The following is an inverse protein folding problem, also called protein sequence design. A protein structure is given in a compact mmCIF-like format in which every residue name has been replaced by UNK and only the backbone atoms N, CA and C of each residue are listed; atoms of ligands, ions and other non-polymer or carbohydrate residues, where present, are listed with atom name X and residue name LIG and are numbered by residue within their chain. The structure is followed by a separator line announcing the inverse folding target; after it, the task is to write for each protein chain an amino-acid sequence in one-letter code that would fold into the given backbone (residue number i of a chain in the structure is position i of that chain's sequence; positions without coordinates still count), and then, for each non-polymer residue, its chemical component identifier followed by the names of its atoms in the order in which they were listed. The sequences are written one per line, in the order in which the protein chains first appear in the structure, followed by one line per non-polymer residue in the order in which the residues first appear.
data_IF_950761996134
#
_entry.id   IF_950761996134
#
_cell.length_a   1.000
_cell.length_b   1.000
_cell.length_c   1.000
_cell.angle_alpha   90.00
_cell.angle_beta   90.00
_cell.angle_gamma   90.00
#
_symmetry.space_group_name_H-M   'P 1'
#
loop_
_entity.id
_entity.type
_entity.pdbx_description
1 polymer ?
#
# COMPACT_ATOMS: atom_id res chain seq x y z
N UNK A 1 10.74 46.44 -47.75
CA UNK A 1 10.64 47.73 -46.83
C UNK A 1 9.52 47.56 -46.05
N UNK A 2 9.59 48.25 -44.64
CA UNK A 2 9.28 47.66 -43.37
C UNK A 2 7.55 47.66 -42.88
N UNK A 3 7.38 47.60 -42.33
CA UNK A 3 6.38 47.13 -40.80
C UNK A 3 6.05 48.76 -40.32
N UNK A 4 4.62 48.21 -39.75
CA UNK A 4 4.27 47.64 -38.37
C UNK A 4 3.13 47.24 -37.54
N UNK A 5 2.54 46.79 -36.76
CA UNK A 5 1.92 46.62 -35.70
C UNK A 5 0.42 46.67 -35.71
N UNK A 6 -0.42 46.21 -34.84
CA UNK A 6 -0.94 45.17 -33.55
C UNK A 6 -1.71 45.46 -33.28
N UNK A 7 -2.52 43.97 -32.76
CA UNK A 7 -3.72 44.08 -31.71
C UNK A 7 -3.92 42.80 -31.26
N UNK A 8 -3.41 42.20 -29.99
CA UNK A 8 -3.71 41.24 -29.26
C UNK A 8 -4.46 41.79 -28.29
N UNK A 9 -5.65 40.91 -28.02
CA UNK A 9 -6.67 40.75 -27.16
C UNK A 9 -6.11 39.83 -26.24
N UNK A 10 -6.00 40.18 -25.20
CA UNK A 10 -5.83 39.50 -23.79
C UNK A 10 -7.17 38.60 -23.42
N UNK A 11 -6.27 36.96 -23.06
CA UNK A 11 -7.25 36.19 -22.36
C UNK A 11 -6.46 35.90 -20.82
N UNK A 12 -7.29 36.08 -20.05
CA UNK A 12 -7.06 35.61 -18.71
C UNK A 12 -5.97 34.46 -18.20
N UNK A 13 -5.38 34.49 -17.29
CA UNK A 13 -4.46 33.81 -16.89
C UNK A 13 -4.80 32.67 -15.38
N UNK A 14 -5.41 31.57 -16.43
CA UNK A 14 -5.46 30.19 -15.41
C UNK A 14 -5.04 28.82 -16.49
N UNK A 15 -4.81 27.98 -16.18
CA UNK A 15 -4.33 27.03 -17.01
C UNK A 15 -3.29 26.87 -18.30
N UNK A 16 -2.15 27.06 -17.90
CA UNK A 16 -0.99 26.46 -18.64
C UNK A 16 -0.04 26.84 -17.55
N UNK A 17 0.37 25.23 -16.98
CA UNK A 17 1.85 24.44 -16.49
C UNK A 17 2.03 23.22 -16.76
N UNK A 18 2.43 23.58 -18.42
CA UNK A 18 3.18 22.38 -18.55
C UNK A 18 4.30 22.13 -19.79
N UNK A 19 5.28 21.68 -19.47
CA UNK A 19 6.42 21.88 -20.33
C UNK A 19 6.90 23.20 -20.69
N UNK A 20 7.64 23.29 -20.26
CA UNK A 20 9.19 23.91 -20.69
C UNK A 20 10.58 23.94 -19.70
N UNK A 21 11.66 22.93 -19.59
CA UNK A 21 12.82 23.27 -19.43
C UNK A 21 13.53 22.09 -19.45
N UNK A 22 13.41 22.01 -20.75
CA UNK A 22 15.32 21.69 -21.37
C UNK A 22 15.82 22.50 -22.08
N UNK A 23 17.29 22.46 -21.96
CA UNK A 23 18.56 23.61 -21.81
C UNK A 23 19.15 24.10 -20.68
N UNK A 24 20.13 23.38 -20.62
CA UNK A 24 21.53 23.76 -20.21
C UNK A 24 22.66 22.78 -20.69
N UNK A 25 22.98 23.13 -21.75
CA UNK A 25 24.50 21.80 -22.24
C UNK A 25 25.63 22.84 -21.07
N UNK A 26 26.52 21.90 -20.70
CA UNK A 26 27.99 22.01 -21.12
C UNK A 26 28.87 21.00 -19.88
N UNK A 27 29.90 20.04 -20.82
CA UNK A 27 30.53 19.15 -20.40
C UNK A 27 30.12 18.08 -19.15
N UNK A 28 30.25 16.64 -19.60
CA UNK A 28 31.46 15.68 -19.45
C UNK A 28 31.07 15.21 -18.20
N UNK A 29 29.96 14.73 -17.09
CA UNK A 29 29.55 14.13 -16.65
C UNK A 29 28.62 12.80 -17.14
N UNK A 30 28.58 11.57 -16.71
CA UNK A 30 28.02 9.92 -16.90
C UNK A 30 26.43 10.51 -17.14
N UNK A 31 25.55 10.11 -17.96
CA UNK A 31 24.10 10.03 -17.43
C UNK A 31 24.04 9.14 -16.38
N UNK A 32 23.69 10.11 -15.38
CA UNK A 32 23.12 9.44 -14.30
C UNK A 32 21.97 10.05 -15.06
N UNK A 33 21.04 8.73 -15.56
CA UNK A 33 19.27 8.83 -15.50
C UNK A 33 18.75 9.41 -14.65
N UNK A 34 18.44 10.97 -14.49
CA UNK A 34 17.81 11.26 -13.50
C UNK A 34 16.22 10.37 -13.77
N UNK A 35 15.97 9.54 -12.34
CA UNK A 35 15.02 9.17 -12.17
C UNK A 35 14.09 9.75 -12.13
N UNK A 36 12.91 9.90 -12.70
CA UNK A 36 11.36 9.95 -12.98
C UNK A 36 11.04 9.90 -11.18
N UNK A 37 11.14 10.69 -10.37
CA UNK A 37 9.74 10.77 -9.05
C UNK A 37 9.12 10.35 -9.66
N UNK A 38 8.55 8.99 -9.54
CA UNK A 38 7.16 8.52 -9.48
C UNK A 38 5.80 9.75 -8.94
N UNK A 39 5.05 10.36 -9.92
CA UNK A 39 4.17 11.40 -10.17
C UNK A 39 3.08 10.71 -9.50
N UNK A 40 1.95 11.06 -9.73
CA UNK A 40 0.59 10.93 -9.29
C UNK A 40 0.29 10.29 -10.72
N UNK A 41 0.71 10.13 -11.51
CA UNK A 41 0.63 9.73 -13.36
C UNK A 41 0.65 8.06 -13.29
N UNK A 42 1.64 8.09 -12.28
CA UNK A 42 2.47 6.30 -11.97
C UNK A 42 0.96 5.32 -12.10
N UNK A 43 0.03 5.98 -11.29
CA UNK A 43 -1.39 5.03 -11.61
C UNK A 43 -2.02 4.77 -13.31
N UNK A 44 -1.08 5.95 -14.29
CA UNK A 44 -1.93 5.72 -15.62
C UNK A 44 -1.36 4.00 -16.45
N UNK A 45 -2.34 3.30 -16.69
CA UNK A 45 -2.29 2.52 -17.12
C UNK A 45 -2.55 2.20 -18.84
N UNK A 46 -0.98 1.79 -19.35
CA UNK A 46 -0.96 1.98 -20.48
C UNK A 46 -1.84 1.44 -21.60
N UNK A 47 -2.85 1.89 -22.51
CA UNK A 47 -3.57 1.30 -22.84
C UNK A 47 -3.83 0.08 -23.85
N UNK A 48 -4.25 -1.21 -23.79
CA UNK A 48 -4.60 -2.18 -24.85
C UNK A 48 -3.06 -3.20 -24.02
N UNK A 49 -2.42 -3.12 -22.91
CA UNK A 49 -1.81 -4.16 -22.47
C UNK A 49 -2.52 -5.41 -22.05
N UNK A 50 -2.07 -6.34 -21.89
CA UNK A 50 -3.10 -7.53 -21.09
C UNK A 50 -2.76 -7.53 -19.79
N UNK A 51 -3.00 -8.40 -18.93
CA UNK A 51 -3.16 -8.76 -17.66
C UNK A 51 -1.37 -8.64 -17.12
N UNK A 52 -0.70 -9.51 -17.65
CA UNK A 52 0.36 -10.18 -17.30
C UNK A 52 1.53 -8.62 -17.31
N UNK A 53 1.03 -8.09 -18.51
CA UNK A 53 1.81 -6.55 -18.64
C UNK A 53 1.82 -5.54 -17.47
N UNK A 54 0.11 -5.69 -17.07
CA UNK A 54 -0.44 -4.46 -16.33
C UNK A 54 0.54 -4.85 -15.01
N UNK A 55 0.21 -6.05 -14.45
CA UNK A 55 0.50 -6.46 -12.96
C UNK A 55 2.32 -6.06 -13.02
N UNK A 56 2.90 -6.11 -14.37
CA UNK A 56 4.02 -6.02 -14.43
C UNK A 56 5.01 -5.08 -14.47
N UNK A 57 3.69 -3.74 -15.28
CA UNK A 57 3.77 -1.97 -14.94
C UNK A 57 3.27 -1.71 -13.55
N UNK A 58 2.54 -2.13 -12.85
CA UNK A 58 2.39 -1.56 -11.38
C UNK A 58 2.96 -2.24 -10.44
N UNK A 59 3.64 -3.37 -10.41
CA UNK A 59 4.95 -4.00 -9.96
C UNK A 59 5.82 -2.70 -10.26
N UNK A 60 6.26 -2.37 -11.32
CA UNK A 60 7.57 -1.10 -11.82
C UNK A 60 7.47 -0.18 -10.92
N UNK A 61 6.27 0.82 -11.41
CA UNK A 61 5.46 1.54 -10.84
C UNK A 61 5.97 1.90 -9.18
N UNK A 62 5.25 0.86 -8.85
CA UNK A 62 5.49 0.13 -7.15
C UNK A 62 7.16 0.88 -6.85
N UNK A 63 7.93 -0.18 -7.56
CA UNK A 63 9.55 -0.35 -7.11
C UNK A 63 10.00 0.65 -7.23
N UNK A 64 9.73 1.95 -8.47
CA UNK A 64 10.50 3.24 -8.20
C UNK A 64 9.47 4.00 -7.29
N UNK A 65 8.26 3.98 -6.63
CA UNK A 65 7.74 4.46 -5.61
C UNK A 65 8.29 4.39 -4.55
N UNK A 66 8.70 2.96 -4.20
CA UNK A 66 9.55 2.24 -3.02
C UNK A 66 10.99 2.76 -2.97
N UNK A 67 11.59 2.77 -3.89
CA UNK A 67 12.73 2.80 -4.11
C UNK A 67 13.60 4.07 -3.25
N UNK A 68 14.44 3.88 -2.35
CA UNK A 68 15.43 4.20 -1.38
C UNK A 68 14.28 4.77 0.12
N UNK A 69 12.74 3.93 -0.07
CA UNK A 69 11.95 4.24 1.02
C UNK A 69 11.88 3.57 1.69
N UNK A 70 12.85 3.28 3.18
CA UNK A 70 13.14 2.32 3.82
C UNK A 70 11.96 2.21 5.09
N UNK A 71 11.19 3.61 5.29
CA UNK A 71 10.68 3.59 6.16
C UNK A 71 9.91 2.93 6.86
N UNK A 72 10.29 2.11 8.02
CA UNK A 72 9.58 1.56 9.27
C UNK A 72 10.04 2.13 10.29
N UNK A 73 11.54 2.24 10.51
CA UNK A 73 11.70 2.83 11.72
C UNK A 73 12.91 3.94 11.75
N UNK A 74 12.97 5.36 11.63
CA UNK A 74 13.79 6.05 11.86
C UNK A 74 13.62 6.34 13.16
N UNK A 75 14.76 5.85 13.73
CA UNK A 75 15.32 6.36 15.47
C UNK A 75 15.84 8.10 15.19
N UNK A 76 15.15 8.89 15.27
CA UNK A 76 15.13 10.63 15.10
C UNK A 76 16.09 10.74 16.68
N UNK A 77 16.90 10.31 17.25
CA UNK A 77 17.51 10.47 18.36
C UNK A 77 17.89 11.99 17.88
N UNK A 78 17.20 13.10 18.80
CA UNK A 78 17.08 14.28 18.45
C UNK A 78 18.34 14.61 19.83
N UNK A 79 19.38 15.44 19.61
CA UNK A 79 20.32 15.69 20.87
C UNK A 79 18.91 16.79 21.96
N UNK A 80 19.22 15.85 22.98
CA UNK A 80 18.21 16.89 23.77
C UNK A 80 19.39 18.20 24.22
N UNK A 81 19.00 19.53 23.74
CA UNK A 81 19.57 20.23 24.25
C UNK A 81 19.70 20.63 25.76
N UNK A 82 20.59 20.89 26.70
CA UNK A 82 20.91 20.34 28.04
C UNK A 82 19.34 21.44 29.09
N UNK A 83 18.76 20.79 29.91
CA UNK A 83 18.05 20.90 30.85
C UNK A 83 17.79 19.93 32.10
N UNK A 84 18.32 18.96 32.46
CA UNK A 84 18.05 18.56 33.72
C UNK A 84 16.98 17.41 33.91
N UNK A 85 16.16 17.14 32.44
CA UNK A 85 15.12 16.09 32.99
C UNK A 85 15.29 15.07 31.76
N UNK A 86 15.41 14.40 32.87
CA UNK A 86 15.44 13.10 31.98
C UNK A 86 13.83 12.51 31.08
N UNK A 87 13.53 13.00 29.82
CA UNK A 87 12.75 13.01 28.74
C UNK A 87 13.42 11.52 28.15
N UNK A 88 12.61 10.53 27.99
CA UNK A 88 12.48 9.68 27.06
C UNK A 88 12.19 10.18 25.36
N UNK A 89 13.18 9.86 24.47
CA UNK A 89 12.68 10.55 23.13
C UNK A 89 11.70 9.67 22.90
N UNK A 90 10.48 10.51 22.33
CA UNK A 90 9.86 9.84 21.83
C UNK A 90 9.80 9.56 19.81
N UNK A 91 9.46 8.55 20.53
CA UNK A 91 9.80 8.18 19.34
C UNK A 91 8.65 8.09 17.82
N UNK A 92 8.75 9.24 16.91
CA UNK A 92 7.75 9.44 15.93
C UNK A 92 7.76 8.28 14.86
N UNK A 93 6.77 6.95 14.93
CA UNK A 93 6.73 6.17 13.79
C UNK A 93 6.41 6.55 12.82
N UNK A 94 7.02 7.14 11.32
CA UNK A 94 6.72 7.29 10.39
C UNK A 94 6.23 6.07 9.34
N UNK A 95 5.76 5.11 10.30
CA UNK A 95 5.49 3.68 9.68
C UNK A 95 4.23 3.67 8.13
N UNK A 96 3.65 4.48 8.30
CA UNK A 96 2.13 4.68 7.02
C UNK A 96 2.81 4.97 5.81
N UNK A 97 3.76 5.27 5.59
CA UNK A 97 3.63 6.18 4.00
C UNK A 97 3.57 5.13 2.60
N UNK A 98 4.97 3.14 3.05
CA UNK A 98 5.05 2.78 1.88
C UNK A 98 3.61 1.73 1.71
N UNK A 99 2.75 1.17 2.81
CA UNK A 99 1.59 0.62 2.82
C UNK A 99 0.50 1.47 2.23
N UNK A 100 0.32 2.88 2.67
CA UNK A 100 -0.39 3.76 1.95
C UNK A 100 0.11 4.21 0.26
N UNK A 101 1.06 4.05 0.19
CA UNK A 101 1.65 4.16 -1.18
C UNK A 101 0.80 3.28 -2.44
N UNK A 102 1.58 2.05 -1.44
CA UNK A 102 1.19 0.63 -2.70
C UNK A 102 -0.42 0.40 -2.44
N UNK A 103 -1.50 0.84 -1.21
CA UNK A 103 -2.77 0.73 -1.25
C UNK A 103 -3.68 1.86 -2.83
N UNK A 104 -3.07 3.52 -2.33
CA UNK A 104 -3.44 3.92 -3.53
C UNK A 104 -2.92 3.78 -4.64
N UNK A 105 -1.91 2.98 -5.13
CA UNK A 105 -1.05 2.98 -6.49
C UNK A 105 -2.31 1.62 -7.06
N UNK A 106 -2.19 0.39 -6.00
CA UNK A 106 -2.82 -0.57 -6.86
C UNK A 106 -4.20 0.03 -7.31
N UNK A 107 -5.19 -0.15 -6.03
CA UNK A 107 -6.50 1.03 -6.17
C UNK A 107 -6.75 1.75 -7.34
N UNK A 108 -5.84 2.75 -7.72
CA UNK A 108 -6.01 3.38 -8.85
C UNK A 108 -5.67 2.80 -10.06
N UNK A 109 -4.70 2.17 -9.97
CA UNK A 109 -4.36 1.38 -11.54
C UNK A 109 -5.10 0.08 -11.95
N UNK A 110 -5.61 -0.28 -10.60
CA UNK A 110 -6.93 -1.13 -11.28
C UNK A 110 -8.16 -0.37 -11.77
N UNK A 111 -8.34 0.76 -10.85
CA UNK A 111 -9.36 1.68 -11.23
C UNK A 111 -9.34 2.05 -13.13
N UNK A 112 -7.96 1.90 -13.41
CA UNK A 112 -7.91 2.39 -14.20
C UNK A 112 -7.19 1.61 -15.23
N UNK A 113 -7.66 0.45 -15.13
CA UNK A 113 -7.45 -0.85 -16.38
C UNK A 113 -8.62 -1.39 -16.71
N UNK A 114 -9.15 -0.60 -17.99
CA UNK A 114 -9.96 -1.23 -18.65
C UNK A 114 -9.49 -2.00 -19.66
N UNK A 115 -10.21 -3.23 -20.03
CA UNK A 115 -11.68 -3.67 -19.38
C UNK A 115 -11.85 -4.21 -18.42
N UNK A 116 -10.90 -4.77 -18.11
CA UNK A 116 -10.68 -6.17 -16.56
C UNK A 116 -11.18 -5.75 -15.15
N UNK A 117 -10.59 -4.10 -14.68
CA UNK A 117 -11.56 -4.06 -13.88
C UNK A 117 -11.87 -2.66 -13.96
N UNK A 118 -11.55 -1.80 -13.80
CA UNK A 118 -11.87 -0.47 -14.41
C UNK A 118 -12.98 0.52 -12.57
N UNK A 119 -13.51 1.11 -12.95
CA UNK A 119 -13.98 1.85 -11.95
C UNK A 119 -15.87 1.37 -12.11
N UNK A 120 -15.70 0.92 -13.01
CA UNK A 120 -17.85 0.25 -13.17
C UNK A 120 -18.45 -0.74 -12.32
N UNK A 121 -18.85 -1.95 -13.33
CA UNK A 121 -19.36 -2.91 -12.15
C UNK A 121 -18.33 -3.93 -11.39
N UNK A 122 -17.36 -3.78 -12.73
CA UNK A 122 -16.00 -4.64 -11.95
C UNK A 122 -14.99 -4.63 -10.96
N UNK A 123 -15.56 -3.44 -10.96
CA UNK A 123 -14.43 -2.36 -9.79
C UNK A 123 -14.08 -2.90 -8.35
N UNK A 124 -12.53 -3.45 -8.53
CA UNK A 124 -11.96 -3.24 -7.45
C UNK A 124 -12.67 -2.23 -5.97
N UNK A 125 -13.51 -2.53 -5.33
CA UNK A 125 -14.20 -1.33 -4.27
C UNK A 125 -13.33 -1.62 -2.68
N UNK A 126 -12.15 -2.45 -2.45
CA UNK A 126 -11.53 -2.41 -1.58
C UNK A 126 -9.77 -2.97 -1.87
N UNK A 127 -8.85 -1.95 -1.48
CA UNK A 127 -7.69 -2.31 -1.72
C UNK A 127 -6.98 -2.09 -0.45
N UNK A 128 -5.77 -2.85 0.32
CA UNK A 128 -5.44 -2.51 1.69
C UNK A 128 -4.74 -3.74 2.33
N UNK A 129 -4.16 -3.09 3.68
CA UNK A 129 -3.55 -3.98 4.62
C UNK A 129 -3.82 -4.24 5.80
N UNK A 130 -3.87 -5.41 6.57
CA UNK A 130 -4.04 -5.85 7.63
C UNK A 130 -3.10 -6.00 8.42
N UNK A 131 -1.91 -5.54 9.59
CA UNK A 131 -1.12 -5.91 9.94
C UNK A 131 -1.00 -6.77 11.35
N UNK A 132 -0.08 -7.58 11.54
CA UNK A 132 -0.06 -8.10 13.19
C UNK A 132 0.40 -6.92 14.06
N UNK A 133 -0.34 -7.56 15.08
CA UNK A 133 -0.52 -6.49 16.34
C UNK A 133 0.39 -6.23 17.12
N UNK A 134 1.40 -6.85 17.30
CA UNK A 134 2.84 -7.30 17.51
C UNK A 134 3.67 -5.93 17.24
N UNK A 135 3.32 -5.99 15.63
CA UNK A 135 4.00 -4.89 15.12
C UNK A 135 3.81 -3.29 15.35
N UNK A 136 3.01 -2.92 16.28
CA UNK A 136 2.39 -1.90 16.72
C UNK A 136 2.52 -1.62 17.79
N UNK A 137 2.95 -0.44 18.21
CA UNK A 137 3.25 0.28 19.65
C UNK A 137 2.38 -0.18 20.80
N UNK A 138 2.17 -1.07 21.82
CA UNK A 138 1.25 -1.31 22.58
C UNK A 138 0.58 0.32 23.31
N UNK A 139 -0.85 0.52 23.28
CA UNK A 139 -0.93 1.56 23.69
C UNK A 139 -0.94 2.13 25.10
N UNK A 140 -0.46 3.36 25.36
CA UNK A 140 -0.19 3.58 26.56
C UNK A 140 -1.10 4.01 27.76
N UNK A 141 -2.39 3.73 27.24
CA UNK A 141 -3.33 3.72 28.52
C UNK A 141 -3.63 2.78 29.05
N UNK A 142 -3.43 1.44 28.50
CA UNK A 142 -2.82 0.46 29.89
C UNK A 142 -1.92 0.52 30.81
N UNK A 143 -0.90 1.27 30.15
CA UNK A 143 0.06 1.00 30.83
C UNK A 143 0.26 1.90 32.42
N UNK A 144 -1.01 2.73 32.66
CA UNK A 144 -1.29 3.85 33.33
C UNK A 144 -1.70 3.50 34.65
N UNK A 145 -3.49 2.33 33.84
CA UNK A 145 -4.09 2.03 34.74
C UNK A 145 -3.84 0.77 35.76
N UNK A 146 -2.65 -0.08 35.58
CA UNK A 146 -2.15 -1.80 36.15
C UNK A 146 -1.08 -1.21 37.25
N UNK A 147 -0.16 -0.12 37.06
CA UNK A 147 0.50 -0.18 38.29
C UNK A 147 1.67 -1.16 38.47
N UNK A 148 1.41 -2.33 37.34
CA UNK A 148 2.25 -3.45 37.70
C UNK A 148 3.12 -3.75 36.17
N UNK A 149 4.33 -4.46 36.11
CA UNK A 149 5.24 -5.11 35.22
C UNK A 149 4.00 -6.38 34.83
N UNK A 150 3.08 -6.23 34.15
CA UNK A 150 2.42 -7.50 33.45
C UNK A 150 2.42 -7.03 32.37
N UNK A 151 3.77 -7.28 31.35
CA UNK A 151 3.56 -7.38 29.92
C UNK A 151 1.72 -8.07 29.57
N UNK A 152 1.44 -7.29 29.48
CA UNK A 152 -0.13 -7.79 28.51
C UNK A 152 0.17 -7.97 27.49
N UNK A 153 -0.03 -9.02 27.66
CA UNK A 153 -0.20 -10.20 26.01
C UNK A 153 -0.68 -9.23 25.30
N UNK A 154 -0.17 -9.28 24.43
CA UNK A 154 -1.41 -8.20 23.07
C UNK A 154 -2.57 -9.22 22.23
N UNK A 155 -3.07 -8.93 22.33
CA UNK A 155 -4.27 -10.79 21.57
C UNK A 155 -3.51 -10.61 20.10
N UNK A 156 -3.53 -12.26 19.81
CA UNK A 156 -3.05 -12.17 17.85
C UNK A 156 -4.41 -11.78 17.25
N UNK A 157 -3.77 -10.82 16.92
CA UNK A 157 -5.16 -10.12 15.77
C UNK A 157 -4.36 -9.41 14.08
N UNK A 158 -4.57 -9.56 13.56
CA UNK A 158 -4.79 -8.38 12.47
C UNK A 158 -4.90 -7.10 12.64
N UNK A 159 -4.71 -6.00 12.29
CA UNK A 159 -5.48 -5.00 12.98
C UNK A 159 -5.09 -4.38 11.37
N UNK A 160 -6.14 -3.29 11.19
CA UNK A 160 -6.66 -2.55 10.03
C UNK A 160 -5.35 -1.39 9.49
N UNK A 161 -4.70 -1.94 8.37
CA UNK A 161 -3.35 -0.82 8.31
C UNK A 161 -3.83 0.25 6.94
N UNK A 162 -3.46 0.89 6.41
CA UNK A 162 -3.58 1.54 5.23
C UNK A 162 -3.95 0.80 4.39
N UNK A 163 -5.35 1.27 3.64
CA UNK A 163 -6.42 0.99 2.66
C UNK A 163 -7.15 2.25 1.52
N UNK A 164 -7.51 1.79 0.61
CA UNK A 164 -8.49 2.68 0.29
C UNK A 164 -10.05 1.94 -0.37
N UNK A 165 -10.90 2.53 -0.13
CA UNK A 165 -12.25 2.12 -0.26
C UNK A 165 -13.62 2.39 1.29
N UNK A 166 -14.21 1.67 1.17
CA UNK A 166 -15.41 1.73 2.04
C UNK A 166 -14.55 1.76 3.79
N UNK A 167 -15.18 2.36 4.60
CA UNK A 167 -14.66 1.98 6.22
C UNK A 167 -14.65 0.19 6.04
N UNK A 168 -13.61 -0.28 6.95
CA UNK A 168 -13.47 -1.61 6.89
C UNK A 168 -13.64 -2.02 8.68
N UNK A 169 -13.66 -3.44 8.82
CA UNK A 169 -13.04 -4.02 10.21
C UNK A 169 -12.04 -3.53 10.80
N UNK A 170 -11.77 -3.08 11.89
CA UNK A 170 -10.63 -2.51 12.43
C UNK A 170 -9.64 -3.80 13.23
N UNK A 171 -9.70 -4.92 13.43
CA UNK A 171 -9.25 -5.99 14.09
C UNK A 171 -10.11 -7.51 13.09
N UNK A 172 -8.83 -8.46 13.13
CA UNK A 172 -9.46 -9.90 12.69
C UNK A 172 -8.61 -10.77 13.76
N UNK A 173 -9.32 -11.48 14.44
CA UNK A 173 -8.85 -12.41 15.04
C UNK A 173 -8.32 -13.44 14.37
N UNK A 174 -6.91 -13.86 14.92
CA UNK A 174 -6.06 -14.79 14.15
C UNK A 174 -5.93 -16.49 15.51
N UNK A 175 -5.99 -15.78 16.66
CA UNK A 175 -6.11 -16.70 17.94
C UNK A 175 -6.52 -17.95 17.53
N UNK A 176 -6.07 -19.16 17.70
CA UNK A 176 -6.86 -20.47 17.61
C UNK A 176 -7.90 -20.62 18.32
N UNK A 177 -8.87 -20.77 17.62
CA UNK A 177 -10.79 -20.95 17.68
C UNK A 177 -11.30 -20.17 17.46
N UNK A 178 -10.73 -18.64 17.29
CA UNK A 178 -11.21 -17.50 16.92
C UNK A 178 -11.54 -17.27 15.52
N UNK A 179 -9.82 -17.29 14.92
CA UNK A 179 -9.56 -17.17 13.52
C UNK A 179 -10.45 -17.85 12.54
N UNK A 180 -10.83 -16.41 11.38
CA UNK A 180 -12.23 -17.08 11.07
C UNK A 180 -12.44 -15.96 9.76
N UNK A 181 -12.65 -15.95 8.65
CA UNK A 181 -12.47 -15.64 7.61
C UNK A 181 -11.08 -15.69 6.44
N UNK A 182 -10.97 -14.53 5.04
CA UNK A 182 -10.47 -15.20 4.21
C UNK A 182 -9.17 -14.30 4.88
N UNK A 183 -9.20 -13.54 4.85
CA UNK A 183 -7.88 -12.43 6.02
C UNK A 183 -7.10 -13.26 6.70
N UNK A 184 -7.46 -14.30 7.61
CA UNK A 184 -7.16 -15.00 8.88
C UNK A 184 -6.54 -15.88 8.67
N UNK A 185 -6.98 -16.96 7.32
CA UNK A 185 -6.51 -18.09 6.90
C UNK A 185 -5.27 -17.79 6.24
N UNK A 186 -5.76 -16.57 4.91
CA UNK A 186 -4.29 -16.03 4.24
C UNK A 186 -3.00 -16.12 5.23
N UNK A 187 -3.60 -15.60 6.44
CA UNK A 187 -2.50 -14.95 7.38
C UNK A 187 -1.46 -16.19 7.82
N UNK A 188 -2.82 -17.19 8.48
CA UNK A 188 -2.52 -18.12 9.23
C UNK A 188 -1.31 -19.35 8.22
N UNK A 189 -2.20 -19.45 7.06
CA UNK A 189 -1.51 -20.20 6.57
C UNK A 189 0.03 -19.84 5.16
N UNK A 190 0.38 -18.78 5.57
CA UNK A 190 1.07 -18.04 4.64
C UNK A 190 1.29 -17.90 3.13
N UNK A 191 0.26 -18.55 2.96
CA UNK A 191 -0.34 -18.42 1.78
C UNK A 191 -1.71 -17.74 0.82
N UNK A 192 -1.25 -16.97 -0.20
CA UNK A 192 -2.50 -16.21 -0.68
C UNK A 192 -3.87 -17.62 -1.06
N UNK A 193 -5.02 -16.56 -0.53
CA UNK A 193 -6.47 -17.17 -0.57
C UNK A 193 -6.90 -16.20 -1.68
N UNK A 194 -7.64 -17.38 -2.74
CA UNK A 194 -8.20 -16.61 -3.70
C UNK A 194 -9.72 -17.02 -3.91
N UNK A 195 -10.60 -16.45 -3.64
CA UNK A 195 -12.09 -16.67 -3.35
C UNK A 195 -13.19 -15.79 -4.05
N UNK A 196 -13.69 -16.84 -5.21
CA UNK A 196 -14.24 -16.80 -6.52
C UNK A 196 -15.70 -16.27 -6.13
N UNK A 197 -16.21 -16.66 -5.02
CA UNK A 197 -17.16 -16.17 -4.26
C UNK A 197 -16.97 -16.07 -2.59
N UNK A 198 -17.26 -15.13 -2.29
CA UNK A 198 -17.20 -14.51 -0.79
C UNK A 198 -18.57 -14.86 -0.29
N UNK A 199 -19.71 -15.31 -0.76
CA UNK A 199 -21.34 -15.37 -0.11
C UNK A 199 -20.75 -17.04 -0.06
N UNK A 200 -20.31 -17.44 -0.73
CA UNK A 200 -19.72 -19.35 -0.61
C UNK A 200 -19.12 -19.89 0.69
N UNK A 201 -17.93 -18.47 1.04
CA UNK A 201 -16.54 -18.95 1.57
C UNK A 201 -17.03 -19.19 2.87
N UNK A 202 -16.62 -20.63 3.92
CA UNK A 202 -17.43 -20.92 5.32
C UNK A 202 -16.71 -19.68 6.24
N UNK A 203 -17.21 -18.75 7.05
CA UNK A 203 -17.16 -18.10 8.07
C UNK A 203 -16.38 -17.06 7.36
N UNK A 204 -16.81 -16.53 6.35
CA UNK A 204 -16.30 -15.05 5.91
C UNK A 204 -17.01 -13.65 6.37
N UNK A 205 -16.62 -13.12 6.52
CA UNK A 205 -16.62 -11.38 7.71
C UNK A 205 -16.24 -10.30 6.77
N UNK A 206 -17.83 -10.15 6.06
CA UNK A 206 -17.91 -8.91 4.95
C UNK A 206 -17.77 -8.12 5.83
N UNK A 207 -16.65 -7.04 5.48
CA UNK A 207 -16.67 -5.49 5.37
C UNK A 207 -17.36 -5.11 5.03
N UNK A 208 -17.69 -4.90 3.54
CA UNK A 208 -18.57 -4.68 2.68
C UNK A 208 -19.59 -5.44 2.25
N UNK A 209 -21.20 -5.04 2.14
CA UNK A 209 -21.64 -5.70 1.91
C UNK A 209 -22.05 -6.22 -0.04
N UNK A 210 -21.28 -5.27 -0.60
CA UNK A 210 -21.41 -5.10 -2.20
C UNK A 210 -20.37 -6.41 -2.82
N UNK A 211 -19.15 -6.62 -2.07
CA UNK A 211 -17.95 -7.34 -2.25
C UNK A 211 -18.39 -8.65 -3.05
N UNK A 212 -18.20 -9.51 -3.83
CA UNK A 212 -18.70 -10.73 -4.44
C UNK A 212 -17.26 -11.61 -4.42
N UNK A 213 -16.27 -11.31 -4.47
CA UNK A 213 -14.86 -11.81 -5.13
C UNK A 213 -14.00 -11.20 -4.04
N UNK A 214 -12.96 -11.99 -3.59
CA UNK A 214 -11.96 -11.35 -2.53
C UNK A 214 -10.49 -12.14 -3.23
N UNK A 215 -9.67 -11.69 -3.50
CA UNK A 215 -8.40 -12.00 -2.61
C UNK A 215 -7.34 -11.62 -1.42
N UNK A 216 -6.46 -12.42 -1.18
CA UNK A 216 -5.33 -12.22 0.10
C UNK A 216 -4.15 -12.62 -0.29
N UNK A 217 -3.26 -11.88 0.02
CA UNK A 217 -2.24 -12.39 -0.53
C UNK A 217 -1.15 -12.04 1.14
N UNK A 218 -0.37 -12.77 1.85
CA UNK A 218 0.25 -12.50 3.17
C UNK A 218 1.36 -12.11 2.81
N UNK A 219 1.59 -10.82 3.83
CA UNK A 219 3.12 -10.33 3.85
C UNK A 219 4.42 -11.29 4.22
N UNK A 220 4.96 -12.01 3.67
CA UNK A 220 6.08 -13.03 4.26
C UNK A 220 7.25 -12.81 4.50
N UNK A 221 8.02 -12.00 5.57
CA UNK A 221 9.51 -12.02 5.93
C UNK A 221 10.13 -13.36 6.11
N UNK A 222 10.96 -13.52 5.21
CA UNK A 222 11.98 -14.03 5.07
C UNK A 222 13.68 -13.54 5.31
N UNK A 223 13.66 -14.26 6.37
CA UNK A 223 15.38 -13.94 7.25
C UNK A 223 16.01 -15.50 7.44
N UNK A 224 17.16 -14.90 7.72
CA UNK A 224 18.50 -16.71 7.87
C UNK A 224 17.53 -17.39 9.02
N UNK A 225 16.63 -17.12 9.59
CA UNK A 225 16.50 -18.24 10.85
C UNK A 225 14.53 -18.79 10.67
N UNK A 226 14.11 -18.29 9.46
CA UNK A 226 12.93 -18.49 9.35
C UNK A 226 11.89 -17.44 8.36
N UNK A 227 10.27 -17.92 8.26
CA UNK A 227 9.88 -16.95 7.76
C UNK A 227 8.57 -16.81 8.29
N UNK A 228 8.28 -15.20 8.26
CA UNK A 228 7.01 -14.96 9.30
C UNK A 228 6.24 -14.09 9.16
N UNK A 229 4.57 -14.69 8.58
CA UNK A 229 3.73 -13.47 8.13
C UNK A 229 3.54 -12.16 9.09
N UNK A 230 3.83 -11.06 8.29
CA UNK A 230 3.90 -9.70 9.01
C UNK A 230 1.71 -9.10 8.78
N UNK A 231 1.21 -9.77 8.09
CA UNK A 231 0.20 -9.35 7.88
C UNK A 231 -0.31 -10.00 6.76
N UNK A 232 -1.28 -8.94 5.72
CA UNK A 232 -1.87 -9.64 4.61
C UNK A 232 -2.53 -8.11 3.97
N UNK A 233 -2.01 -8.35 2.31
CA UNK A 233 -2.61 -7.31 1.60
C UNK A 233 -3.87 -8.01 1.12
N UNK A 234 -5.23 -7.27 1.01
CA UNK A 234 -6.36 -7.76 0.77
C UNK A 234 -7.15 -6.64 0.07
N UNK A 235 -7.88 -7.55 -1.37
CA UNK A 235 -8.33 -6.95 -2.48
C UNK A 235 -9.98 -7.57 -2.36
N UNK A 236 -10.83 -6.60 -2.35
CA UNK A 236 -12.23 -6.76 -2.90
C UNK A 236 -12.86 -6.76 -3.93
N UNK A 237 -13.65 -7.61 -4.83
CA UNK A 237 -14.32 -6.79 -6.18
C UNK A 237 -15.60 -7.13 -6.08
N UNK A 238 -16.69 -6.39 -6.78
CA UNK A 238 -17.74 -6.45 -6.72
C UNK A 238 -18.36 -7.47 -8.04
N UNK A 239 -17.22 -8.39 -8.42
CA UNK A 239 -18.23 -9.47 -9.44
C UNK A 239 -17.94 -10.57 -8.89
N UNK A 240 -18.50 -11.91 -9.26
CA UNK A 240 -18.15 -13.30 -8.89
C UNK A 240 -16.48 -13.36 -9.72
N UNK A 241 -15.54 -13.70 -9.38
CA UNK A 241 -14.27 -14.57 -9.63
C UNK A 241 -13.58 -13.70 -10.55
N UNK A 242 -13.62 -12.36 -9.81
CA UNK A 242 -12.90 -10.81 -10.41
C UNK A 242 -11.75 -11.30 -10.54
N UNK A 243 -11.30 -11.68 -9.79
CA UNK A 243 -9.93 -12.40 -9.61
C UNK A 243 -9.48 -13.85 -10.36
N UNK A 244 -8.20 -13.45 -11.20
CA UNK A 244 -8.03 -14.89 -11.95
C UNK A 244 -6.19 -15.39 -11.08
N UNK A 245 -5.95 -16.62 -11.85
CA UNK A 245 -4.68 -16.88 -11.16
C UNK A 245 -3.34 -15.90 -11.67
N UNK A 246 -3.60 -15.37 -12.68
CA UNK A 246 -2.75 -14.87 -12.91
C UNK A 246 -2.36 -12.84 -12.44
N UNK A 247 -4.10 -12.55 -11.97
CA UNK A 247 -4.11 -11.48 -10.51
C UNK A 247 -3.12 -11.91 -9.40
N UNK A 248 -3.24 -13.44 -9.36
CA UNK A 248 -2.96 -13.47 -7.99
C UNK A 248 -1.45 -13.62 -7.99
N UNK A 249 -0.54 -14.27 -9.28
CA UNK A 249 0.88 -13.95 -9.87
C UNK A 249 1.23 -12.61 -9.17
N UNK A 250 0.68 -11.75 -9.96
CA UNK A 250 0.97 -10.22 -9.79
C UNK A 250 1.01 -9.70 -8.43
N UNK A 251 -0.27 -10.15 -7.54
CA UNK A 251 -0.22 -9.24 -6.21
C UNK A 251 1.10 -9.94 -5.45
N UNK A 252 1.27 -11.24 -5.59
CA UNK A 252 1.99 -11.93 -4.39
C UNK A 252 3.57 -11.56 -4.24
N UNK A 253 3.93 -10.86 -5.97
CA UNK A 253 5.28 -10.66 -6.31
C UNK A 253 4.89 -8.88 -5.81
N UNK A 254 4.02 -8.43 -6.21
CA UNK A 254 3.58 -6.92 -5.01
C UNK A 254 4.01 -7.03 -3.52
N UNK A 255 3.15 -8.04 -2.61
CA UNK A 255 3.04 -8.32 -2.03
C UNK A 255 4.94 -8.62 -1.24
N UNK A 256 5.23 -9.07 -1.68
CA UNK A 256 6.95 -9.27 -1.59
C UNK A 256 7.33 -8.16 -2.01
N UNK A 257 7.43 -7.09 -2.77
CA UNK A 257 7.98 -6.02 -3.18
C UNK A 257 7.89 -5.00 -1.74
N UNK A 258 6.56 -4.90 -1.46
CA UNK A 258 6.26 -4.08 -0.33
C UNK A 258 7.07 -4.98 0.98
N UNK A 259 7.05 -6.12 0.85
CA UNK A 259 8.10 -6.72 2.38
C UNK A 259 9.69 -5.84 2.13
N UNK A 260 9.79 -6.65 0.76
CA UNK A 260 11.56 -6.16 0.72
C UNK A 260 11.85 -4.77 1.12
N UNK A 261 10.76 -3.82 0.54
CA UNK A 261 11.04 -2.34 0.56
C UNK A 261 11.08 -1.93 2.32
N UNK A 262 10.26 -2.49 2.85
CA UNK A 262 10.34 -2.11 4.38
C UNK A 262 11.50 -2.58 5.02
N UNK A 263 11.60 -1.76 6.40
CA UNK A 263 12.77 -2.46 7.50
C UNK A 263 11.75 -2.77 8.68
N UNK A 264 11.72 -4.04 8.52
CA UNK A 264 10.45 -5.33 9.84
C UNK A 264 10.52 -5.27 11.05
#
# INVERSE_FOLDING_TARGET
MFSPATTLSVLSPHTAVICLLNCILVRGIKFVKLGLMPHADSALVPSGVDKAAFWTHVHEQLSYLLDGQRNWVRVLSFPAHQSGQSLTPSVFNLQVTNLANAASLIYNSLAAFEPHFGSGERAVNWCGFYMESNLFPSPQIFRAQTGANKEHEVPDRLLLGPFCGKPACQFIDTAPGKARGVCADAYIAGKTVLVADVDAYPGHIACDGETKSEIVCPLVLRKDGGEAALGVLDLDCLVLGGFTSEDQQGLERIAQLVVDSCDW
#
